data_IF_435567501187
#
_entry.id   IF_435567501187
#
_cell.length_a   1.000
_cell.length_b   1.000
_cell.length_c   1.000
_cell.angle_alpha   90.00
_cell.angle_beta   90.00
_cell.angle_gamma   90.00
#
_symmetry.space_group_name_H-M   'P 1'
#
loop_
_entity.id
_entity.type
_entity.pdbx_description
1 polymer ?
#
# COMPACT_ATOMS: atom_id res chain seq x y z
N UNK A 1 -13.77 11.39 3.85
CA UNK A 1 -12.38 10.69 4.31
C UNK A 1 -12.20 10.03 3.16
N UNK A 2 -11.24 10.34 2.20
CA UNK A 2 -10.99 8.93 1.10
C UNK A 2 -9.17 8.94 1.37
N UNK A 3 -8.80 7.87 1.27
CA UNK A 3 -7.93 7.12 1.04
C UNK A 3 -7.20 6.18 -0.03
N UNK A 4 -5.96 6.44 -0.75
CA UNK A 4 -5.70 5.82 -1.80
C UNK A 4 -4.70 4.76 -1.16
N UNK A 5 -5.17 3.22 -1.80
CA UNK A 5 -4.24 1.81 -0.83
C UNK A 5 -3.62 1.99 -2.09
N UNK A 6 -2.04 1.76 -1.90
CA UNK A 6 -0.98 1.95 -3.17
C UNK A 6 -0.23 0.57 -3.15
N UNK A 7 -0.43 -0.45 -3.69
CA UNK A 7 0.31 -1.83 -3.48
C UNK A 7 1.30 -1.96 -4.53
N UNK A 8 2.52 -1.57 -4.31
CA UNK A 8 3.59 -2.35 -5.25
C UNK A 8 4.10 -3.69 -5.57
N UNK A 9 5.79 -4.11 -6.23
CA UNK A 9 5.70 -5.19 -6.98
C UNK A 9 5.44 -6.64 -6.21
N UNK A 10 4.80 -7.36 -6.79
CA UNK A 10 4.50 -8.80 -6.52
C UNK A 10 3.47 -9.06 -5.22
N UNK A 11 2.91 -7.69 -4.86
CA UNK A 11 1.83 -7.52 -3.84
C UNK A 11 0.21 -8.59 -3.97
N UNK A 12 -0.13 -8.19 -5.70
CA UNK A 12 -0.87 -9.29 -6.07
C UNK A 12 -1.04 -10.94 -6.36
N UNK A 13 0.50 -11.23 -6.11
CA UNK A 13 0.96 -12.41 -6.03
C UNK A 13 0.55 -13.33 -4.35
N UNK A 14 0.79 -11.90 -3.38
CA UNK A 14 0.67 -12.66 -2.37
C UNK A 14 -0.30 -13.41 -1.48
N UNK A 15 -0.11 -14.09 -0.54
CA UNK A 15 -1.33 -14.80 0.58
C UNK A 15 -1.40 -14.23 1.64
N UNK A 16 -2.57 -13.85 2.00
CA UNK A 16 -2.45 -13.14 3.49
C UNK A 16 -3.49 -14.11 4.75
N UNK A 17 -3.05 -14.27 5.95
CA UNK A 17 -3.90 -15.00 6.66
C UNK A 17 -3.12 -14.46 8.17
N UNK A 18 -3.95 -13.35 8.58
CA UNK A 18 -3.73 -13.24 10.21
C UNK A 18 -5.14 -13.49 11.23
N UNK A 19 -4.41 -13.85 12.24
CA UNK A 19 -5.39 -13.73 13.60
C UNK A 19 -6.53 -13.30 13.52
N UNK A 20 -8.18 -13.41 13.27
CA UNK A 20 -9.50 -12.72 12.72
C UNK A 20 -9.54 -12.27 11.91
N UNK A 21 -9.38 -12.88 10.83
CA UNK A 21 -9.79 -12.68 8.92
C UNK A 21 -9.80 -14.19 8.63
N UNK A 22 -11.08 -13.84 7.41
CA UNK A 22 -11.44 -15.37 7.79
C UNK A 22 -11.23 -16.45 6.73
N UNK A 23 -9.89 -16.32 6.96
CA UNK A 23 -8.91 -17.56 6.49
C UNK A 23 -7.89 -16.76 5.40
N UNK A 24 -7.01 -17.49 4.60
CA UNK A 24 -6.17 -17.54 3.82
C UNK A 24 -7.17 -16.45 2.83
N UNK A 25 -6.31 -15.44 1.94
CA UNK A 25 -7.28 -14.90 1.37
C UNK A 25 -6.00 -14.16 0.27
N UNK A 26 -6.60 -14.37 -0.98
CA UNK A 26 -5.70 -14.19 -2.36
C UNK A 26 -5.58 -12.36 -2.22
N UNK A 27 -4.85 -11.73 -3.17
CA UNK A 27 -5.01 -9.96 -3.51
C UNK A 27 -6.44 -9.28 -3.61
N UNK A 28 -7.44 -10.47 -4.13
CA UNK A 28 -8.39 -9.62 -4.57
C UNK A 28 -9.59 -9.90 -2.98
N UNK A 29 -9.09 -10.48 -2.68
CA UNK A 29 -9.69 -11.10 -1.45
C UNK A 29 -9.48 -9.64 -0.16
N UNK A 30 -8.33 -10.04 -0.14
CA UNK A 30 -7.44 -9.07 1.07
C UNK A 30 -8.00 -7.12 0.71
N UNK A 31 -8.28 -6.91 -0.39
CA UNK A 31 -8.63 -5.64 -1.21
C UNK A 31 -9.91 -5.46 -0.74
N UNK A 32 -10.62 -6.38 -1.46
CA UNK A 32 -12.29 -6.90 -0.92
C UNK A 32 -12.32 -6.44 0.71
N UNK A 33 -11.46 -7.37 1.58
CA UNK A 33 -11.65 -7.24 2.92
C UNK A 33 -11.20 -5.70 3.64
N UNK A 34 -10.14 -5.40 2.93
CA UNK A 34 -9.69 -3.82 3.50
C UNK A 34 -11.07 -3.07 3.09
N UNK A 35 -11.68 -3.05 2.05
CA UNK A 35 -12.67 -1.84 1.41
C UNK A 35 -13.67 -2.13 2.19
N UNK A 36 -13.90 -3.30 2.54
CA UNK A 36 -15.47 -3.62 3.43
C UNK A 36 -15.23 -2.82 4.72
N UNK A 37 -14.27 -2.84 5.72
CA UNK A 37 -13.90 -2.56 6.62
C UNK A 37 -13.68 -1.16 6.26
N UNK A 38 -12.97 -0.16 5.33
CA UNK A 38 -13.18 1.31 4.94
C UNK A 38 -14.74 1.82 4.97
N UNK A 39 -15.25 0.83 4.46
CA UNK A 39 -16.76 1.34 3.75
C UNK A 39 -17.62 1.29 5.60
N UNK A 40 -17.22 0.30 6.59
CA UNK A 40 -18.01 0.54 7.39
C UNK A 40 -17.71 1.77 8.17
N UNK A 41 -16.38 2.15 8.01
CA UNK A 41 -16.09 3.60 8.73
C UNK A 41 -16.45 4.35 8.15
N UNK A 42 -16.92 5.02 6.96
CA UNK A 42 -17.48 6.09 6.14
C UNK A 42 -16.01 6.14 5.13
N UNK A 43 -15.52 5.38 5.21
CA UNK A 43 -13.58 5.88 4.49
C UNK A 43 -14.62 5.29 3.19
N UNK A 44 -13.83 6.31 1.96
CA UNK A 44 -13.57 6.01 0.41
C UNK A 44 -12.13 5.65 0.13
N UNK A 45 -12.24 4.94 -0.67
CA UNK A 45 -11.05 3.86 -0.68
C UNK A 45 -10.90 3.43 -2.41
N UNK A 46 -9.56 4.32 -2.66
CA UNK A 46 -8.77 3.88 -4.34
C UNK A 46 -8.04 2.59 -4.16
N UNK A 47 -7.80 1.96 -4.88
CA UNK A 47 -6.96 0.88 -4.31
C UNK A 47 -5.84 0.65 -6.14
N UNK A 48 -4.85 1.03 -5.74
CA UNK A 48 -3.94 0.58 -6.99
C UNK A 48 -2.78 -0.49 -6.97
N UNK A 49 -2.28 -1.06 -7.79
CA UNK A 49 -1.52 -2.12 -7.79
C UNK A 49 -0.77 -2.24 -8.96
N UNK A 50 0.67 -1.89 -8.65
CA UNK A 50 1.33 -1.92 -9.75
C UNK A 50 3.49 -2.70 -9.56
N UNK A 51 3.97 -2.99 -10.62
CA UNK A 51 5.34 -3.57 -10.86
C UNK A 51 6.07 -2.71 -11.07
N UNK A 52 5.75 -1.30 -11.56
CA UNK A 52 6.85 -0.19 -11.79
C UNK A 52 6.93 0.71 -10.79
N UNK A 53 8.19 1.20 -10.64
CA UNK A 53 8.19 2.36 -9.55
C UNK A 53 7.79 3.38 -9.95
N UNK A 54 7.94 4.02 -11.09
CA UNK A 54 7.66 5.24 -11.82
C UNK A 54 6.12 5.16 -11.88
N UNK A 55 5.18 4.02 -11.93
CA UNK A 55 3.85 4.42 -11.67
C UNK A 55 3.49 4.66 -10.22
N UNK A 56 4.37 4.17 -9.48
CA UNK A 56 4.06 4.15 -7.84
C UNK A 56 4.16 5.41 -7.52
N UNK A 57 5.26 6.30 -8.15
CA UNK A 57 5.45 7.76 -8.34
C UNK A 57 4.40 8.70 -8.77
N UNK A 58 4.01 8.38 -9.79
CA UNK A 58 3.10 8.73 -10.56
C UNK A 58 1.69 8.84 -9.75
N UNK A 59 1.33 7.91 -8.97
CA UNK A 59 0.32 7.77 -8.37
C UNK A 59 0.35 8.54 -6.89
N UNK A 60 1.22 8.59 -7.08
CA UNK A 60 1.58 9.14 -5.20
C UNK A 60 1.39 11.14 -5.75
N UNK A 61 2.24 11.22 -6.63
CA UNK A 61 2.09 12.84 -7.23
C UNK A 61 0.25 12.77 -7.81
N UNK A 62 -0.46 11.68 -8.24
CA UNK A 62 -1.42 12.37 -8.31
C UNK A 62 -2.22 12.31 -6.84
N UNK A 63 -1.70 12.12 -5.81
CA UNK A 63 -2.66 11.93 -4.79
C UNK A 63 -3.16 13.27 -4.29
N UNK A 64 -2.15 14.15 -4.35
CA UNK A 64 -1.98 15.27 -3.80
C UNK A 64 -3.37 16.36 -4.05
N UNK A 65 -4.27 16.72 -3.24
CA UNK A 65 -5.50 17.44 -3.33
C UNK A 65 -6.64 16.41 -3.69
N UNK A 66 -6.15 15.24 -4.08
CA UNK A 66 -6.99 14.39 -4.11
C UNK A 66 -7.86 13.28 -2.84
N UNK A 67 -6.80 12.66 -2.33
CA UNK A 67 -6.87 11.79 -0.98
C UNK A 67 -6.67 12.36 0.03
N UNK A 68 -7.28 11.93 1.33
CA UNK A 68 -6.66 12.83 2.89
C UNK A 68 -5.57 11.53 3.42
N UNK A 69 -5.30 10.49 2.82
CA UNK A 69 -4.30 9.84 3.28
C UNK A 69 -3.98 8.75 2.18
N UNK A 70 -2.63 8.34 2.43
CA UNK A 70 -2.29 7.38 1.77
C UNK A 70 -1.76 5.84 2.58
N UNK A 71 -2.06 4.82 2.44
CA UNK A 71 -1.69 3.58 2.78
C UNK A 71 -0.48 2.66 1.43
N UNK A 72 0.66 2.48 1.98
CA UNK A 72 1.10 2.03 0.73
C UNK A 72 2.23 0.90 1.15
N UNK A 73 2.11 -0.34 0.31
CA UNK A 73 2.58 -1.41 0.28
C UNK A 73 3.78 -1.40 -0.77
N UNK A 74 5.09 -0.53 -0.68
CA UNK A 74 6.04 -0.58 -1.66
C UNK A 74 6.54 -2.04 -2.20
N UNK A 75 6.61 -3.02 -1.62
CA UNK A 75 7.02 -4.49 -1.60
C UNK A 75 8.50 -4.29 -1.52
N UNK A 76 9.65 -4.82 -2.42
CA UNK A 76 10.65 -5.07 -2.24
C UNK A 76 11.40 -3.10 -2.79
N UNK A 77 10.44 -2.19 -3.08
CA UNK A 77 10.84 -0.91 -3.21
C UNK A 77 11.13 -0.18 -1.73
N UNK A 78 10.55 -0.53 -0.79
CA UNK A 78 10.79 -0.10 1.12
C UNK A 78 12.21 -0.29 0.94
N UNK A 79 12.68 -0.87 0.76
CA UNK A 79 13.86 -0.68 0.64
C UNK A 79 15.70 -0.53 -0.33
N UNK A 80 15.06 -0.09 -1.42
CA UNK A 80 15.94 0.32 -2.80
C UNK A 80 15.69 1.40 -3.31
N UNK A 81 14.37 1.94 -3.12
CA UNK A 81 13.27 3.58 -3.46
C UNK A 81 13.52 4.48 -2.51
N UNK A 82 14.37 5.50 -3.36
CA UNK A 82 14.51 6.89 -2.66
C UNK A 82 13.85 7.52 -3.23
N UNK A 83 13.37 7.91 -4.28
CA UNK A 83 12.65 8.31 -5.32
C UNK A 83 10.80 7.97 -4.85
N UNK A 84 10.59 6.66 -4.22
CA UNK A 84 8.98 6.62 -3.63
C UNK A 84 9.16 7.93 -2.40
N UNK A 85 9.94 7.68 -1.93
CA UNK A 85 10.45 8.17 -0.68
C UNK A 85 9.92 9.50 -0.38
N UNK A 86 10.94 10.19 -1.79
CA UNK A 86 10.64 11.70 -1.96
C UNK A 86 9.63 11.68 -2.71
N UNK A 87 8.94 11.48 -3.35
CA UNK A 87 7.66 11.44 -3.74
C UNK A 87 6.38 11.90 -2.54
N UNK A 88 6.64 10.72 -1.93
CA UNK A 88 5.55 10.80 -0.54
C UNK A 88 6.11 12.07 0.08
N UNK A 89 7.43 12.78 0.62
CA UNK A 89 7.70 13.82 1.34
C UNK A 89 6.99 15.16 0.52
N UNK A 90 7.02 15.09 -0.99
CA UNK A 90 6.70 16.14 -1.48
C UNK A 90 5.49 16.35 -1.92
N UNK A 91 4.55 15.43 -1.71
CA UNK A 91 3.20 15.57 -1.94
C UNK A 91 2.67 15.94 -0.92
N UNK A 92 2.90 16.21 0.57
CA UNK A 92 2.26 16.50 1.19
C UNK A 92 1.42 15.86 1.93
N UNK A 93 0.71 14.65 1.34
CA UNK A 93 -0.12 13.92 1.84
C UNK A 93 -0.05 12.90 3.09
N UNK A 94 -0.28 12.71 4.14
CA UNK A 94 -0.19 11.77 5.17
C UNK A 94 -0.19 10.72 4.29
N UNK A 95 1.11 9.85 4.68
CA UNK A 95 1.09 8.72 4.63
C UNK A 95 1.67 7.34 5.59
N UNK A 96 1.06 6.19 5.60
CA UNK A 96 1.41 5.03 6.12
C UNK A 96 1.97 3.84 5.19
N UNK A 97 3.42 3.56 5.68
CA UNK A 97 3.94 2.64 5.14
C UNK A 97 3.55 0.95 5.86
N UNK A 98 3.18 0.17 5.09
CA UNK A 98 2.61 -1.11 5.57
C UNK A 98 3.39 -2.64 5.02
N UNK A 99 4.46 -2.91 5.78
CA UNK A 99 5.45 -4.04 5.39
C UNK A 99 4.77 -5.09 6.04
N UNK A 100 4.07 -6.66 5.57
CA UNK A 100 3.96 -7.54 5.43
C UNK A 100 4.97 -8.70 6.34
N UNK A 101 6.08 -8.72 6.08
CA UNK A 101 7.17 -9.07 6.75
C UNK A 101 7.98 -8.43 7.79
N UNK A 102 8.39 -8.65 8.67
CA UNK A 102 9.60 -7.71 9.34
C UNK A 102 10.80 -7.56 8.80
N UNK A 103 11.52 -6.62 8.62
CA UNK A 103 12.69 -6.58 7.76
C UNK A 103 13.86 -7.22 8.58
N UNK A 104 14.08 -7.34 9.90
CA UNK A 104 14.99 -8.32 10.66
C UNK A 104 14.84 -8.98 10.43
N UNK A 105 13.55 -9.88 9.94
CA UNK A 105 13.43 -11.41 9.96
C UNK A 105 14.21 -11.79 8.24
N UNK A 106 14.32 -10.56 7.71
CA UNK A 106 14.86 -11.16 5.62
C UNK A 106 16.30 -11.02 5.94
N UNK A 107 16.91 -11.08 4.50
CA UNK A 107 18.07 -10.43 4.28
C UNK A 107 18.41 -9.17 4.93
N UNK A 108 19.75 -9.20 4.99
CA UNK A 108 20.54 -7.78 5.70
C UNK A 108 20.13 -6.51 5.45
N UNK A 109 19.95 -6.88 4.10
CA UNK A 109 19.74 -5.25 2.62
C UNK A 109 18.27 -4.94 3.30
N UNK A 110 17.30 -5.90 4.07
CA UNK A 110 15.96 -5.71 4.53
C UNK A 110 15.28 -5.56 5.65
#
# INVERSE_FOLDING_TARGET
MKFLILNGPNVNLQRYSEPGMPGELDYNGMMDYVQSGCDQMGIETDVCQTNHEGDLIDEIQAAAGRVDGIVLNPGGYAHTSVAILDALRLCGVPAVEVLLTAPDEREPFR
#
